data_IF_813824020244
#
_entry.id   IF_813824020244
#
_cell.length_a   1.000
_cell.length_b   1.000
_cell.length_c   1.000
_cell.angle_alpha   90.00
_cell.angle_beta   90.00
_cell.angle_gamma   90.00
#
_symmetry.space_group_name_H-M   'P 1'
#
loop_
_entity.id
_entity.type
_entity.pdbx_description
1 polymer ?
#
# COMPACT_ATOMS: atom_id res chain seq x y z
N UNK A 1 19.11 -7.06 -15.99
CA UNK A 1 19.56 -6.05 -15.01
C UNK A 1 18.25 -6.32 -14.26
N UNK A 2 17.29 -6.47 -13.49
CA UNK A 2 15.91 -5.89 -12.69
C UNK A 2 16.92 -4.53 -11.66
N UNK A 3 15.73 -3.69 -12.24
CA UNK A 3 15.50 -2.22 -11.61
C UNK A 3 16.07 -2.64 -10.09
N UNK A 4 16.26 -2.35 -9.27
CA UNK A 4 16.45 -1.57 -7.78
C UNK A 4 15.03 -1.75 -7.57
N UNK A 5 14.65 -2.42 -6.60
CA UNK A 5 13.42 -1.96 -6.09
C UNK A 5 13.81 -0.39 -5.08
N UNK A 6 12.35 -0.16 -4.58
CA UNK A 6 12.04 1.99 -4.84
C UNK A 6 12.74 1.72 -3.73
N UNK A 7 12.54 1.28 -2.84
CA UNK A 7 12.75 1.57 -1.27
C UNK A 7 14.71 1.32 -1.53
N UNK A 8 15.52 0.58 -2.25
CA UNK A 8 17.11 0.09 -2.56
C UNK A 8 17.43 1.58 -3.23
N UNK A 9 16.75 1.97 -4.11
CA UNK A 9 17.48 2.96 -4.58
C UNK A 9 17.25 4.75 -3.38
N UNK A 10 15.74 4.62 -3.22
CA UNK A 10 15.74 5.69 -1.72
C UNK A 10 17.16 5.62 -0.74
N UNK A 11 17.11 3.94 -0.30
CA UNK A 11 18.08 3.73 1.05
C UNK A 11 19.25 4.33 0.11
N UNK A 12 20.38 3.62 -0.97
CA UNK A 12 21.39 3.97 -1.73
C UNK A 12 21.43 5.63 -2.16
N UNK A 13 20.44 6.38 -1.58
CA UNK A 13 20.66 7.59 -2.17
C UNK A 13 20.67 8.33 -1.18
N UNK A 14 20.12 8.08 -0.15
CA UNK A 14 20.09 8.98 1.26
C UNK A 14 20.82 8.03 2.16
N UNK A 15 21.52 6.75 2.09
CA UNK A 15 22.71 6.04 3.53
C UNK A 15 23.78 6.33 2.95
N UNK A 16 24.54 8.13 2.44
CA UNK A 16 25.78 8.02 2.84
C UNK A 16 26.46 7.95 3.93
N UNK A 17 26.43 6.43 4.55
CA UNK A 17 26.93 6.29 5.91
C UNK A 17 28.63 6.37 5.90
N UNK A 18 29.41 7.27 5.04
CA UNK A 18 30.58 7.21 5.43
C UNK A 18 31.48 5.88 4.95
N UNK A 19 32.12 5.70 5.56
CA UNK A 19 33.31 4.15 4.83
C UNK A 19 32.38 2.70 5.04
N UNK A 20 31.21 2.87 5.30
CA UNK A 20 30.95 1.84 5.81
C UNK A 20 30.33 0.59 4.63
N UNK A 21 31.03 -0.69 4.21
CA UNK A 21 30.67 -1.47 3.34
C UNK A 21 28.60 -1.76 3.64
N UNK A 22 27.60 -1.75 2.98
CA UNK A 22 26.48 -2.42 3.03
C UNK A 22 25.94 -3.29 2.26
N UNK A 23 26.06 -4.62 2.62
CA UNK A 23 25.75 -5.75 2.07
C UNK A 23 24.13 -5.66 1.42
N UNK A 24 23.60 -5.65 0.54
CA UNK A 24 22.20 -5.75 0.22
C UNK A 24 22.46 -7.28 -0.05
N UNK A 25 21.13 -7.98 0.57
CA UNK A 25 20.24 -9.41 0.39
C UNK A 25 19.23 -9.14 -0.56
N UNK A 26 18.99 -9.21 -1.89
CA UNK A 26 18.12 -9.17 -2.76
C UNK A 26 17.22 -9.86 -3.27
N UNK A 27 15.95 -10.14 -2.70
CA UNK A 27 15.47 -11.45 -2.99
C UNK A 27 14.00 -10.52 -3.33
N UNK A 28 13.17 -11.40 -5.03
CA UNK A 28 12.31 -10.92 -5.08
C UNK A 28 11.26 -11.11 -4.36
N UNK A 29 10.18 -11.01 -4.44
CA UNK A 29 8.87 -11.45 -3.68
C UNK A 29 7.79 -12.83 -4.42
N UNK A 30 8.28 -12.43 -5.97
CA UNK A 30 7.28 -13.68 -6.25
C UNK A 30 7.42 -15.31 -5.30
N UNK A 31 6.10 -15.75 -5.43
CA UNK A 31 5.92 -17.23 -4.77
C UNK A 31 6.16 -16.56 -3.30
N UNK A 32 6.49 -15.49 -2.61
CA UNK A 32 6.97 -15.71 -1.16
C UNK A 32 8.42 -15.82 -1.04
N UNK A 33 9.11 -16.34 -2.10
CA UNK A 33 10.60 -16.01 -1.89
C UNK A 33 10.90 -15.16 -0.62
N UNK A 34 10.77 -14.30 -0.70
CA UNK A 34 11.26 -13.10 -0.08
C UNK A 34 10.95 -13.35 1.79
N UNK A 35 9.87 -13.47 2.00
CA UNK A 35 9.80 -13.78 3.03
C UNK A 35 10.51 -15.26 3.55
N UNK A 36 10.11 -16.45 2.72
CA UNK A 36 10.67 -18.03 2.59
C UNK A 36 12.55 -17.34 2.93
N UNK A 37 13.12 -16.53 2.65
CA UNK A 37 14.24 -16.45 2.86
C UNK A 37 14.31 -15.78 4.02
N UNK A 38 13.76 -14.95 4.30
CA UNK A 38 14.20 -14.11 5.35
C UNK A 38 13.53 -14.87 6.83
N UNK A 39 12.52 -15.88 6.66
CA UNK A 39 12.40 -17.19 7.77
C UNK A 39 13.49 -17.57 7.97
N UNK A 40 14.48 -18.39 7.36
CA UNK A 40 15.17 -19.22 6.54
C UNK A 40 16.73 -18.30 7.64
N UNK A 41 16.95 -16.96 7.22
CA UNK A 41 18.16 -16.54 7.97
C UNK A 41 17.87 -15.86 9.21
N UNK A 42 16.70 -15.32 9.55
CA UNK A 42 16.38 -15.31 11.20
C UNK A 42 16.49 -16.25 12.05
N UNK A 43 15.86 -17.52 11.33
CA UNK A 43 15.82 -19.00 12.48
C UNK A 43 17.65 -19.21 12.59
N UNK A 44 18.48 -18.72 11.94
CA UNK A 44 19.68 -18.72 11.83
C UNK A 44 20.58 -17.91 12.48
N UNK A 45 20.09 -16.36 12.57
CA UNK A 45 20.25 -15.39 13.31
C UNK A 45 21.95 -15.44 14.13
N UNK A 46 21.17 -16.32 15.38
CA UNK A 46 22.02 -16.76 16.63
C UNK A 46 23.57 -17.24 16.28
N UNK A 47 23.59 -18.09 15.58
CA UNK A 47 24.88 -18.92 15.11
C UNK A 47 25.40 -18.77 14.49
N UNK A 48 24.85 -17.75 13.86
CA UNK A 48 25.45 -17.35 12.36
C UNK A 48 26.88 -16.03 12.42
N UNK A 49 28.25 -15.81 11.71
CA UNK A 49 29.19 -15.28 12.12
C UNK A 49 28.66 -14.32 12.07
N UNK A 50 29.57 -13.22 12.43
CA UNK A 50 29.47 -11.48 12.45
C UNK A 50 28.86 -10.56 11.07
N UNK A 51 29.88 -11.26 10.24
CA UNK A 51 29.76 -11.30 8.73
C UNK A 51 28.29 -11.41 8.29
N UNK A 52 28.07 -12.55 8.90
CA UNK A 52 26.64 -13.06 7.97
C UNK A 52 25.40 -13.05 8.85
N UNK A 53 26.05 -11.98 9.68
CA UNK A 53 24.15 -11.69 10.30
C UNK A 53 23.32 -10.77 9.84
N UNK A 54 22.33 -10.75 9.75
CA UNK A 54 21.36 -9.22 9.43
C UNK A 54 21.29 -8.40 10.35
N UNK A 55 21.52 -7.23 10.40
CA UNK A 55 21.24 -6.06 10.49
C UNK A 55 19.98 -5.63 10.70
N UNK A 56 19.47 -5.27 9.13
CA UNK A 56 18.36 -4.96 9.18
C UNK A 56 17.61 -5.73 8.15
N UNK A 57 16.09 -5.33 8.09
CA UNK A 57 15.21 -6.32 7.32
C UNK A 57 14.02 -5.44 7.28
N UNK A 58 13.52 -5.69 6.10
CA UNK A 58 12.09 -4.88 5.61
C UNK A 58 11.29 -5.79 5.62
N UNK A 59 10.08 -5.47 6.04
CA UNK A 59 8.58 -5.91 5.87
C UNK A 59 7.34 -4.95 5.34
N UNK A 60 6.23 -5.72 5.15
CA UNK A 60 5.39 -4.99 4.55
C UNK A 60 4.39 -5.23 5.39
N UNK A 61 3.15 -3.97 5.34
CA UNK A 61 2.35 -3.88 6.34
C UNK A 61 1.00 -5.00 6.33
N UNK A 62 1.38 -6.24 5.19
CA UNK A 62 0.19 -7.46 5.70
C UNK A 62 0.82 -8.56 6.29
N UNK A 63 2.35 -8.58 6.21
CA UNK A 63 3.06 -9.80 7.18
C UNK A 63 3.93 -9.47 8.05
N UNK A 64 3.86 -7.64 8.40
CA UNK A 64 4.71 -7.24 9.65
C UNK A 64 4.29 -8.61 10.56
N UNK A 65 3.52 -8.40 11.30
CA UNK A 65 3.35 -8.67 12.55
C UNK A 65 3.72 -10.25 12.39
N UNK A 66 3.77 -11.31 11.36
CA UNK A 66 4.71 -12.22 11.11
C UNK A 66 5.92 -11.99 12.25
N UNK A 67 6.36 -11.05 12.11
CA UNK A 67 7.94 -11.06 12.32
C UNK A 67 8.05 -10.26 13.61
N UNK A 68 7.20 -9.34 13.28
CA UNK A 68 6.93 -8.29 14.99
C UNK A 68 6.71 -9.16 15.89
N UNK A 69 6.22 -9.58 15.94
CA UNK A 69 5.12 -10.54 17.12
C UNK A 69 5.96 -12.07 17.43
N UNK A 70 7.58 -11.59 17.30
CA UNK A 70 8.70 -12.69 17.11
C UNK A 70 9.73 -12.28 18.30
N UNK A 71 10.78 -13.19 18.42
CA UNK A 71 12.17 -12.59 19.22
C UNK A 71 13.23 -12.37 18.11
N UNK A 72 13.05 -12.61 17.28
CA UNK A 72 13.80 -12.56 15.89
C UNK A 72 14.11 -10.39 15.75
N UNK A 73 12.57 -9.36 15.59
CA UNK A 73 13.11 -8.22 15.54
C UNK A 73 13.28 -7.56 17.51
N UNK A 74 13.80 -6.86 16.99
CA UNK A 74 14.32 -5.46 18.34
C UNK A 74 13.77 -4.88 18.46
N UNK A 75 12.98 -4.67 19.84
CA UNK A 75 12.62 -3.37 20.00
C UNK A 75 13.20 -1.80 19.85
N UNK A 76 12.39 -1.02 19.50
CA UNK A 76 12.72 0.45 19.01
C UNK A 76 13.80 0.81 19.86
N UNK A 77 13.07 0.79 21.40
CA UNK A 77 13.38 1.77 22.15
C UNK A 77 14.60 0.85 22.60
N UNK A 78 15.22 -0.25 22.47
CA UNK A 78 16.65 -1.25 22.43
C UNK A 78 17.59 -0.91 22.05
N UNK A 79 17.40 0.22 20.79
CA UNK A 79 18.55 0.84 20.22
C UNK A 79 18.66 2.55 20.70
N UNK A 80 18.08 2.54 21.67
CA UNK A 80 17.81 3.65 21.69
C UNK A 80 17.45 5.00 21.47
N UNK A 81 16.10 4.57 20.79
CA UNK A 81 15.31 5.37 20.15
C UNK A 81 13.87 5.76 20.66
N UNK A 82 13.35 6.99 20.94
CA UNK A 82 12.73 7.60 21.51
C UNK A 82 11.39 7.85 21.28
N UNK A 83 10.03 8.16 21.76
CA UNK A 83 9.38 8.66 21.62
C UNK A 83 9.17 10.16 20.80
N UNK A 84 9.96 10.93 21.19
CA UNK A 84 10.27 11.92 21.00
C UNK A 84 11.11 12.25 19.91
N UNK A 85 12.11 11.32 19.42
CA UNK A 85 12.40 11.65 17.80
C UNK A 85 11.35 10.91 16.84
N UNK A 86 9.96 10.24 17.16
CA UNK A 86 9.26 9.64 16.37
C UNK A 86 7.42 10.42 16.55
N UNK A 87 8.19 11.52 17.15
CA UNK A 87 6.70 12.65 17.34
C UNK A 87 6.14 13.41 16.16
N UNK A 88 6.48 13.18 15.18
CA UNK A 88 6.15 13.78 13.75
C UNK A 88 5.33 12.39 13.07
N UNK A 89 5.75 11.22 13.47
CA UNK A 89 5.23 9.78 12.63
C UNK A 89 3.76 10.04 12.69
N UNK A 90 3.18 9.72 12.04
CA UNK A 90 1.58 9.47 12.54
C UNK A 90 1.26 7.84 12.92
N UNK A 91 0.27 7.85 13.85
CA UNK A 91 0.10 6.43 14.92
C UNK A 91 0.27 5.62 13.89
N UNK A 92 -0.74 5.01 13.16
CA UNK A 92 -1.07 4.09 12.67
C UNK A 92 -0.09 3.56 12.15
N UNK A 93 0.98 3.91 11.30
CA UNK A 93 2.01 3.36 10.92
C UNK A 93 3.18 2.95 11.75
N UNK A 94 3.08 3.23 13.44
CA UNK A 94 3.41 2.50 14.68
C UNK A 94 2.75 1.26 15.02
N UNK A 95 1.10 1.52 15.40
CA UNK A 95 0.54 0.15 15.30
C UNK A 95 1.06 -1.13 14.38
N UNK A 96 1.04 -0.71 12.91
CA UNK A 96 1.45 -1.81 12.30
C UNK A 96 2.70 -2.74 12.58
N UNK A 97 3.50 -2.26 13.41
CA UNK A 97 4.30 -2.89 13.56
C UNK A 97 4.85 -2.86 15.30
N UNK A 98 3.78 -2.45 16.09
CA UNK A 98 3.76 -3.09 17.47
C UNK A 98 3.27 -4.72 17.74
N UNK A 99 4.01 -4.90 18.42
CA UNK A 99 3.51 -6.63 18.95
C UNK A 99 2.25 -6.75 19.91
N UNK A 100 1.79 -7.71 20.10
CA UNK A 100 1.09 -8.03 20.69
C UNK A 100 1.14 -8.26 22.23
N UNK A 101 2.39 -7.44 22.69
CA UNK A 101 2.65 -6.91 24.21
C UNK A 101 2.81 -5.40 23.60
N UNK A 102 2.49 -4.72 22.90
CA UNK A 102 2.59 -3.32 22.96
C UNK A 102 3.97 -2.49 22.67
N UNK A 103 4.93 -3.37 21.98
CA UNK A 103 6.14 -2.84 22.11
C UNK A 103 6.23 -2.86 20.71
N UNK A 104 6.83 -1.47 20.15
CA UNK A 104 7.19 -1.14 18.83
C UNK A 104 8.90 -1.65 18.52
N UNK A 105 8.48 -2.31 17.05
CA UNK A 105 9.75 -3.14 16.47
C UNK A 105 10.05 -2.50 15.23
N UNK A 106 9.65 -1.30 14.25
CA UNK A 106 9.47 -1.38 13.19
C UNK A 106 9.74 0.36 13.06
N UNK A 107 10.02 0.70 11.76
CA UNK A 107 9.69 2.06 11.47
C UNK A 107 9.36 2.10 10.07
N UNK A 108 8.92 3.46 9.47
CA UNK A 108 8.24 3.06 7.94
C UNK A 108 8.56 4.78 7.70
N UNK A 109 8.82 5.11 6.15
CA UNK A 109 8.92 6.61 5.61
C UNK A 109 7.77 6.92 5.24
N UNK A 110 7.30 5.65 5.02
CA UNK A 110 5.51 5.78 3.71
C UNK A 110 4.46 5.68 4.91
N UNK A 111 3.52 6.77 4.50
CA UNK A 111 2.56 6.44 5.23
C UNK A 111 1.02 6.09 4.42
N UNK A 112 1.49 5.62 2.72
CA UNK A 112 0.50 5.42 1.99
C UNK A 112 -1.47 4.64 1.95
N UNK A 113 -1.65 6.57 2.61
CA UNK A 113 -3.27 6.63 2.22
C UNK A 113 -3.24 6.34 0.69
N UNK A 114 -4.98 5.90 1.04
CA UNK A 114 -5.17 5.20 -0.49
C UNK A 114 -6.08 6.47 -0.88
N UNK A 115 -6.12 6.70 -2.44
CA UNK A 115 -7.17 7.63 -3.18
C UNK A 115 -7.16 7.25 -4.73
N UNK A 116 -8.13 7.43 -5.13
CA UNK A 116 -8.55 7.06 -6.26
C UNK A 116 -8.04 8.32 -7.58
N UNK A 117 -7.45 7.77 -8.53
CA UNK A 117 -6.96 7.60 -9.07
C UNK A 117 -7.60 7.76 -10.31
N UNK A 118 -7.83 9.02 -11.08
CA UNK A 118 -8.74 8.54 -12.78
C UNK A 118 -7.79 9.50 -13.65
N UNK A 119 -8.22 8.78 -14.67
CA UNK A 119 -8.07 9.25 -16.16
C UNK A 119 -8.96 10.69 -16.60
N UNK A 120 -7.73 11.55 -17.09
CA UNK A 120 -8.66 13.08 -16.78
C UNK A 120 -9.57 13.04 -18.49
N UNK A 121 -8.61 12.67 -19.33
CA UNK A 121 -9.45 12.51 -20.87
C UNK A 121 -10.51 11.90 -20.56
N UNK A 122 -10.99 10.66 -20.00
CA UNK A 122 -11.63 9.99 -19.69
C UNK A 122 -12.88 10.77 -19.03
N UNK A 123 -12.53 11.68 -17.53
CA UNK A 123 -13.37 12.54 -17.09
C UNK A 123 -14.13 13.68 -17.93
N UNK A 124 -13.02 14.35 -18.84
CA UNK A 124 -13.54 14.94 -19.63
C UNK A 124 -14.50 15.06 -20.78
N UNK A 125 -14.26 13.33 -21.04
CA UNK A 125 -14.91 13.07 -22.13
C UNK A 125 -16.93 12.32 -21.44
N UNK A 126 -16.56 11.71 -20.14
CA UNK A 126 -17.96 11.06 -19.85
C UNK A 126 -18.13 12.14 -18.99
N UNK A 127 -18.15 12.76 -17.94
CA UNK A 127 -18.20 14.07 -16.96
C UNK A 127 -18.37 15.64 -17.42
N UNK A 128 -17.53 15.82 -18.28
CA UNK A 128 -17.51 16.94 -18.54
C UNK A 128 -16.63 17.76 -18.17
N UNK A 129 -15.53 17.29 -17.19
CA UNK A 129 -14.62 17.73 -16.50
C UNK A 129 -13.69 16.95 -16.20
N UNK A 130 -12.43 17.34 -15.92
CA UNK A 130 -11.56 17.22 -14.95
C UNK A 130 -10.88 17.34 -13.73
N UNK A 131 -11.15 18.50 -13.23
CA UNK A 131 -11.57 19.51 -12.26
C UNK A 131 -12.07 18.13 -11.03
N UNK A 132 -10.40 17.96 -9.90
CA UNK A 132 -10.48 16.93 -9.00
C UNK A 132 -11.76 16.81 -8.02
N UNK A 133 -12.16 18.57 -7.81
CA UNK A 133 -13.36 18.47 -7.12
C UNK A 133 -14.75 18.08 -7.51
N UNK A 134 -15.01 18.54 -8.91
CA UNK A 134 -15.72 17.83 -9.47
C UNK A 134 -15.86 16.58 -9.75
N UNK A 135 -14.29 15.83 -9.90
CA UNK A 135 -14.84 14.50 -10.50
C UNK A 135 -15.13 13.67 -9.02
N UNK A 136 -14.20 14.51 -7.37
CA UNK A 136 -14.75 13.83 -6.47
C UNK A 136 -16.85 13.61 -6.02
N UNK A 137 -17.09 14.57 -6.50
CA UNK A 137 -19.04 14.82 -6.16
C UNK A 137 -19.59 13.40 -7.44
N UNK A 138 -18.89 13.25 -7.98
CA UNK A 138 -19.25 12.07 -8.92
C UNK A 138 -18.55 10.08 -8.56
N UNK A 139 -17.37 10.68 -7.29
CA UNK A 139 -17.43 9.43 -7.17
C UNK A 139 -17.12 9.18 -5.44
N UNK A 140 -17.83 10.31 -4.87
CA UNK A 140 -17.79 10.42 -3.00
C UNK A 140 -18.00 9.66 -2.38
N UNK A 141 -19.36 8.80 -2.35
CA UNK A 141 -19.80 7.59 -2.01
C UNK A 141 -20.21 6.49 -3.23
N UNK A 142 -20.23 5.41 -2.71
CA UNK A 142 -20.81 3.97 -3.74
C UNK A 142 -21.87 4.35 -4.31
N UNK A 143 -22.51 5.26 -4.18
CA UNK A 143 -23.93 5.20 -4.67
C UNK A 143 -23.61 5.89 -6.01
N UNK A 144 -22.70 7.15 -6.23
CA UNK A 144 -22.29 7.62 -6.94
C UNK A 144 -21.29 7.36 -7.59
N UNK A 145 -19.93 6.89 -6.93
CA UNK A 145 -19.15 5.70 -7.93
C UNK A 145 -19.89 4.75 -9.18
N UNK A 146 -21.16 3.99 -8.68
CA UNK A 146 -21.59 3.25 -9.48
C UNK A 146 -22.89 3.90 -10.79
N UNK A 147 -23.52 4.87 -10.16
CA UNK A 147 -23.59 5.67 -11.40
C UNK A 147 -22.74 6.49 -12.27
N UNK A 148 -21.23 6.65 -11.78
CA UNK A 148 -19.80 6.90 -12.78
C UNK A 148 -20.00 5.70 -13.70
N UNK A 149 -19.77 4.28 -13.08
CA UNK A 149 -18.80 3.24 -13.55
C UNK A 149 -20.15 2.67 -14.86
N UNK A 150 -21.34 3.01 -15.12
CA UNK A 150 -22.50 3.22 -15.81
C UNK A 150 -22.19 3.87 -16.91
N UNK A 151 -21.77 5.27 -16.46
CA UNK A 151 -21.85 6.47 -17.68
C UNK A 151 -20.17 5.68 -18.30
N UNK A 152 -19.56 5.03 -17.48
CA UNK A 152 -17.99 5.21 -18.03
C UNK A 152 -18.44 3.71 -19.20
N UNK A 153 -19.07 2.76 -18.82
CA UNK A 153 -19.06 1.56 -19.84
C UNK A 153 -20.00 2.50 -20.93
N UNK A 154 -20.83 2.91 -20.89
CA UNK A 154 -22.11 3.62 -21.52
C UNK A 154 -20.83 4.26 -22.72
N UNK A 155 -20.00 5.00 -22.35
CA UNK A 155 -18.85 5.62 -23.27
C UNK A 155 -17.61 4.47 -23.45
N UNK A 156 -17.70 3.47 -23.27
CA UNK A 156 -16.93 2.19 -23.83
C UNK A 156 -15.27 2.24 -22.83
N UNK A 157 -15.61 2.97 -21.60
CA UNK A 157 -14.49 2.28 -20.75
C UNK A 157 -15.01 1.40 -19.63
N UNK A 158 -14.02 0.82 -18.76
CA UNK A 158 -14.09 0.23 -17.28
C UNK A 158 -14.04 0.84 -16.42
N UNK A 159 -15.05 0.90 -15.53
CA UNK A 159 -14.74 1.51 -14.37
C UNK A 159 -13.63 1.36 -13.90
N UNK A 160 -13.41 0.50 -13.07
CA UNK A 160 -12.15 -0.24 -12.93
C UNK A 160 -11.23 -1.20 -13.90
N UNK A 161 -9.89 -1.61 -13.87
CA UNK A 161 -9.49 -2.97 -14.50
C UNK A 161 -9.71 -4.37 -13.66
N UNK A 162 -10.02 -4.22 -12.84
CA UNK A 162 -10.34 -5.36 -11.77
C UNK A 162 -11.19 -5.14 -10.71
N UNK A 163 -11.92 -6.08 -10.28
CA UNK A 163 -13.13 -5.87 -9.22
C UNK A 163 -11.64 -5.68 -8.24
N UNK A 164 -10.61 -6.16 -7.63
CA UNK A 164 -9.37 -6.15 -6.83
C UNK A 164 -9.37 -4.89 -6.64
N UNK A 165 -9.53 -4.03 -7.73
CA UNK A 165 -8.92 -2.04 -6.96
C UNK A 165 -9.29 -1.86 -6.47
N UNK A 166 -11.11 -2.17 -6.06
CA UNK A 166 -11.93 -1.78 -4.84
C UNK A 166 -11.94 -2.59 -3.59
N UNK A 167 -10.81 -3.78 -3.69
CA UNK A 167 -10.78 -4.70 -2.39
C UNK A 167 -10.34 -3.97 -1.37
N UNK A 168 -9.33 -2.92 -1.44
CA UNK A 168 -8.70 -2.38 -0.01
C UNK A 168 -9.78 -1.24 0.29
N UNK A 169 -10.52 -0.70 -0.30
CA UNK A 169 -11.21 0.39 -0.18
C UNK A 169 -12.08 -0.36 1.08
N UNK A 170 -12.69 -1.90 0.87
CA UNK A 170 -13.87 -2.54 1.50
C UNK A 170 -12.75 -3.28 3.06
N UNK A 171 -11.99 -4.06 2.73
CA UNK A 171 -10.93 -4.16 3.44
C UNK A 171 -10.67 -3.94 4.55
N UNK A 172 -10.26 -2.57 4.51
CA UNK A 172 -9.72 -1.66 5.50
C UNK A 172 -10.79 -0.77 6.44
N UNK A 173 -11.95 -1.00 5.89
CA UNK A 173 -13.28 -0.20 6.51
C UNK A 173 -14.05 -1.58 6.94
N UNK A 174 -13.58 -2.54 7.76
CA UNK A 174 -14.08 -3.54 8.73
C UNK A 174 -14.09 -3.69 9.83
N UNK A 175 -15.12 -4.22 10.52
CA UNK A 175 -15.38 -4.00 12.46
C UNK A 175 -15.69 -4.91 12.97
N UNK A 176 -14.49 -5.88 12.13
CA UNK A 176 -13.67 -7.16 13.14
C UNK A 176 -13.02 -7.88 12.12
N UNK A 177 -12.48 -8.36 12.84
CA UNK A 177 -11.01 -9.54 12.30
C UNK A 177 -11.68 -10.68 11.38
N UNK A 178 -10.64 -10.96 10.52
CA UNK A 178 -10.90 -12.30 10.18
C UNK A 178 -10.70 -13.18 10.91
N UNK A 179 -10.43 -13.15 12.31
CA UNK A 179 -10.62 -14.48 13.04
C UNK A 179 -10.73 -13.94 14.63
N UNK A 180 -11.46 -14.91 14.99
CA UNK A 180 -11.94 -14.46 16.60
C UNK A 180 -11.77 -15.86 17.63
N UNK A 181 -10.70 -15.72 18.32
CA UNK A 181 -10.12 -17.00 18.77
C UNK A 181 -9.56 -17.76 17.96
N UNK A 182 -10.11 -19.03 17.28
CA UNK A 182 -9.64 -19.80 16.24
C UNK A 182 -10.90 -19.89 15.16
N UNK A 183 -11.77 -18.99 15.34
CA UNK A 183 -12.64 -19.13 13.95
C UNK A 183 -12.80 -17.93 13.58
N UNK A 184 -12.88 -18.77 11.89
CA UNK A 184 -12.35 -17.62 10.19
C UNK A 184 -14.35 -16.57 10.53
N UNK A 185 -13.98 -15.70 10.22
CA UNK A 185 -15.67 -14.96 10.56
C UNK A 185 -15.21 -13.38 8.94
N UNK A 186 -16.00 -13.86 8.42
CA UNK A 186 -16.06 -12.79 7.32
C UNK A 186 -16.83 -11.81 7.82
N UNK A 187 -16.60 -10.10 7.69
CA UNK A 187 -17.10 -9.15 7.87
C UNK A 187 -17.77 -8.88 7.00
N UNK A 188 -18.96 -8.20 7.13
CA UNK A 188 -20.35 -7.65 6.30
C UNK A 188 -19.74 -6.81 5.28
N UNK A 189 -18.54 -5.97 5.66
CA UNK A 189 -18.43 -4.70 4.47
C UNK A 189 -17.31 -5.29 3.41
N UNK A 190 -16.76 -6.82 3.67
CA UNK A 190 -16.02 -7.86 2.87
C UNK A 190 -17.18 -8.31 2.20
N UNK A 191 -18.35 -8.93 2.31
CA UNK A 191 -19.14 -9.13 2.01
C UNK A 191 -20.05 -8.26 1.02
N UNK A 192 -20.10 -6.75 1.48
CA UNK A 192 -20.64 -6.15 0.74
C UNK A 192 -20.23 -5.87 -0.71
N UNK A 193 -18.42 -6.15 -0.91
CA UNK A 193 -17.71 -5.75 -1.73
C UNK A 193 -17.90 -7.14 -2.54
N UNK A 194 -17.99 -8.19 -1.99
CA UNK A 194 -18.64 -9.80 -3.08
C UNK A 194 -19.43 -8.81 -3.85
N UNK A 195 -20.62 -8.55 -3.31
CA UNK A 195 -21.83 -8.32 -3.78
C UNK A 195 -21.75 -7.40 -4.91
N UNK A 196 -21.01 -6.32 -4.80
CA UNK A 196 -21.06 -5.06 -5.18
C UNK A 196 -19.85 -5.26 -6.76
N UNK A 197 -19.33 -5.80 -6.38
CA UNK A 197 -18.25 -5.98 -7.64
C UNK A 197 -18.83 -6.89 -8.22
N UNK A 198 -19.67 -8.15 -7.99
CA UNK A 198 -19.99 -9.28 -8.76
C UNK A 198 -21.41 -8.38 -9.84
N UNK A 199 -22.01 -7.32 -8.94
CA UNK A 199 -23.05 -6.43 -9.80
C UNK A 199 -22.05 -5.65 -11.05
N UNK A 200 -21.18 -5.09 -10.81
CA UNK A 200 -20.37 -4.20 -11.41
C UNK A 200 -19.51 -5.30 -12.67
N UNK A 201 -19.30 -6.08 -12.39
CA UNK A 201 -18.53 -7.66 -13.37
C UNK A 201 -20.12 -7.86 -14.45
N UNK A 202 -20.96 -8.15 -14.07
CA UNK A 202 -22.54 -8.72 -14.64
C UNK A 202 -22.63 -7.79 -15.68
N UNK A 203 -22.79 -6.46 -15.28
CA UNK A 203 -22.84 -5.69 -15.66
C UNK A 203 -21.67 -4.75 -17.11
N UNK A 204 -21.06 -5.52 -17.14
CA UNK A 204 -19.76 -5.31 -17.70
C UNK A 204 -18.94 -3.48 -17.39
N UNK A 205 -19.11 -3.55 -16.26
CA UNK A 205 -18.74 -1.92 -15.71
C UNK A 205 -17.44 -1.60 -15.20
N UNK A 206 -16.65 -3.50 -14.65
CA UNK A 206 -15.39 -3.81 -14.14
C UNK A 206 -14.86 -4.92 -15.08
N UNK A 207 -13.59 -5.07 -14.64
CA UNK A 207 -12.80 -5.94 -15.37
C UNK A 207 -12.62 -7.23 -13.97
N UNK A 208 -12.14 -8.30 -14.41
CA UNK A 208 -11.67 -9.91 -13.35
C UNK A 208 -9.87 -10.12 -13.53
N UNK A 209 -9.77 -9.43 -14.19
CA UNK A 209 -7.77 -9.41 -14.21
C UNK A 209 -7.28 -9.55 -13.01
N UNK A 210 -6.45 -10.54 -13.08
CA UNK A 210 -5.59 -10.05 -11.85
C UNK A 210 -4.94 -8.79 -11.18
N UNK A 211 -4.58 -8.06 -10.19
CA UNK A 211 -3.79 -7.13 -10.23
C UNK A 211 -2.01 -7.01 -10.49
N UNK A 212 -1.21 -6.23 -11.06
CA UNK A 212 0.10 -6.84 -11.61
C UNK A 212 0.18 -7.15 -12.50
N UNK A 213 -1.06 -7.99 -13.38
CA UNK A 213 -1.18 -8.83 -14.72
C UNK A 213 -1.02 -7.55 -15.61
N UNK A 214 -0.50 -8.20 -17.29
CA UNK A 214 -0.31 -7.39 -18.02
C UNK A 214 -1.80 -6.76 -18.62
N UNK A 215 -3.17 -7.78 -18.16
CA UNK A 215 -4.22 -7.13 -18.54
C UNK A 215 -4.51 -5.77 -18.00
N UNK A 216 -4.31 -6.11 -16.44
CA UNK A 216 -4.58 -4.91 -15.97
C UNK A 216 -3.61 -3.79 -16.11
N UNK A 217 -2.67 -3.78 -16.83
CA UNK A 217 -1.46 -2.85 -16.74
C UNK A 217 -1.59 -2.05 -18.10
N UNK A 218 -2.24 -3.06 -19.28
CA UNK A 218 -3.16 -2.37 -19.77
C UNK A 218 -3.94 -0.62 -20.09
N UNK A 219 -4.77 -0.92 -18.91
CA UNK A 219 -5.55 0.22 -18.53
C UNK A 219 -4.37 1.54 -17.91
N UNK A 220 -3.38 1.40 -18.16
CA UNK A 220 -1.96 3.09 -17.49
C UNK A 220 -2.24 3.90 -19.06
N UNK A 221 -2.18 3.08 -20.47
CA UNK A 221 -2.80 3.32 -21.30
C UNK A 221 -3.88 3.85 -21.83
N UNK A 222 -3.57 5.04 -22.96
CA UNK A 222 -4.86 5.76 -23.49
C UNK A 222 -5.85 4.46 -23.95
N UNK A 223 -5.09 3.60 -24.46
CA UNK A 223 -5.92 2.54 -25.27
C UNK A 223 -6.86 1.48 -24.59
N UNK A 224 -5.94 1.74 -22.92
CA UNK A 224 -6.60 0.50 -22.77
C UNK A 224 -8.58 0.86 -21.85
N UNK A 225 -8.66 2.16 -22.08
CA UNK A 225 -10.34 2.72 -21.44
C UNK A 225 -10.31 2.10 -20.28
N UNK A 226 -9.63 2.61 -19.17
CA UNK A 226 -9.65 1.94 -17.96
C UNK A 226 -10.22 3.65 -17.35
N UNK A 227 -10.93 4.25 -16.41
CA UNK A 227 -11.36 4.99 -15.79
C UNK A 227 -10.39 5.44 -14.64
N UNK A 228 -10.69 4.32 -13.63
CA UNK A 228 -9.16 4.67 -12.24
C UNK A 228 -9.00 3.54 -11.98
N UNK A 229 -8.26 3.97 -10.78
CA UNK A 229 -7.63 2.79 -10.07
C UNK A 229 -7.30 3.06 -8.61
N UNK A 230 -7.52 2.06 -8.07
CA UNK A 230 -7.63 2.81 -6.14
C UNK A 230 -5.92 2.54 -5.29
N UNK A 231 -5.27 3.60 -4.79
CA UNK A 231 -4.01 2.87 -4.31
C UNK A 231 -3.60 4.08 -3.85
N UNK A 232 -2.45 4.07 -3.22
CA UNK A 232 -1.00 5.19 -2.13
C UNK A 232 -0.71 5.94 -3.86
N UNK A 233 0.23 7.15 -2.97
CA UNK A 233 1.19 7.44 -3.83
C UNK A 233 2.12 6.89 -4.26
N UNK A 234 2.85 5.78 -3.70
CA UNK A 234 3.87 4.89 -4.90
C UNK A 234 3.27 4.00 -6.05
N UNK A 235 1.42 4.30 -6.19
CA UNK A 235 1.49 3.17 -6.67
C UNK A 235 1.34 4.00 -8.19
N UNK A 236 1.09 5.44 -8.34
CA UNK A 236 0.76 6.07 -9.53
C UNK A 236 2.12 6.02 -10.07
N UNK A 237 3.31 6.63 -9.08
CA UNK A 237 4.63 6.74 -9.40
C UNK A 237 5.66 5.16 -9.97
N UNK A 238 5.72 4.16 -9.28
CA UNK A 238 6.60 3.22 -9.23
C UNK A 238 5.37 1.97 -10.09
N UNK A 239 4.32 1.79 -10.47
CA UNK A 239 3.05 0.71 -10.89
C UNK A 239 2.79 0.98 -12.03
N UNK A 240 2.29 2.63 -12.23
CA UNK A 240 1.32 2.87 -13.38
C UNK A 240 1.77 3.61 -14.52
N UNK A 241 3.10 3.03 -14.74
CA UNK A 241 4.27 3.53 -15.85
C UNK A 241 4.60 4.83 -16.14
N UNK A 242 4.42 5.89 -15.05
CA UNK A 242 4.63 7.07 -15.04
C UNK A 242 5.72 7.38 -15.87
N UNK A 243 6.87 6.57 -16.28
CA UNK A 243 8.33 7.42 -16.65
C UNK A 243 7.70 6.85 -18.70
N UNK A 244 7.25 6.06 -18.50
CA UNK A 244 7.01 5.32 -19.77
C UNK A 244 6.22 6.02 -21.46
N UNK A 245 6.73 6.35 -22.23
CA UNK A 245 6.11 7.07 -23.21
C UNK A 245 5.17 6.42 -23.63
N UNK A 246 4.15 7.48 -23.72
CA UNK A 246 2.94 7.16 -24.56
C UNK A 246 1.86 6.24 -23.11
N UNK A 247 2.02 6.19 -21.84
CA UNK A 247 1.30 5.88 -20.55
C UNK A 247 0.45 7.25 -20.37
N UNK A 248 -0.36 7.45 -19.76
CA UNK A 248 -1.07 8.26 -19.65
C UNK A 248 -0.52 9.03 -18.15
N UNK A 249 0.42 8.50 -17.34
CA UNK A 249 1.27 9.24 -16.43
C UNK A 249 2.50 10.02 -17.15
N UNK A 250 3.25 9.40 -17.86
CA UNK A 250 4.06 10.28 -19.04
C UNK A 250 3.62 11.39 -18.96
N UNK A 251 2.56 12.39 -19.57
CA UNK A 251 1.89 13.34 -20.10
C UNK A 251 1.03 13.90 -18.68
N UNK A 252 1.15 13.63 -17.66
CA UNK A 252 0.29 14.47 -16.52
C UNK A 252 -0.83 13.64 -16.67
N UNK A 253 -1.63 12.63 -17.19
CA UNK A 253 -3.02 12.52 -17.45
C UNK A 253 -3.82 11.95 -17.04
N UNK A 254 -3.08 11.51 -15.28
CA UNK A 254 -3.95 11.25 -14.45
C UNK A 254 -4.73 12.22 -13.34
N UNK A 255 -5.68 12.46 -12.67
CA UNK A 255 -5.57 13.17 -11.37
C UNK A 255 -6.11 12.11 -10.19
N UNK A 256 -6.43 12.82 -8.99
CA UNK A 256 -6.49 12.03 -7.90
C UNK A 256 -7.96 12.91 -7.10
N UNK A 257 -8.74 12.15 -7.03
CA UNK A 257 -9.52 12.19 -5.74
C UNK A 257 -9.94 11.25 -4.73
N UNK A 258 -10.46 11.78 -3.57
CA UNK A 258 -10.54 11.02 -2.08
C UNK A 258 -10.85 9.29 -2.61
N UNK A 259 -12.13 9.48 -3.36
CA UNK A 259 -12.61 8.24 -3.82
C UNK A 259 -14.12 8.21 -2.75
N UNK A 260 -15.15 7.13 -3.02
CA UNK A 260 -16.18 7.26 -2.14
C UNK A 260 -15.56 6.45 -0.52
N UNK A 261 -14.62 6.09 -0.11
CA UNK A 261 -13.83 5.98 1.14
C UNK A 261 -12.12 6.19 1.25
N UNK A 262 -12.25 6.64 2.76
CA UNK A 262 -10.75 6.71 3.18
C UNK A 262 -10.34 5.44 3.40
N UNK A 263 -8.77 4.70 3.04
CA UNK A 263 -8.15 3.34 2.57
C UNK A 263 -6.46 3.51 3.13
N UNK A 264 -6.12 2.74 3.02
CA UNK A 264 -4.47 2.38 3.62
C UNK A 264 -4.18 1.21 2.45
N UNK A 265 -3.13 1.25 2.28
CA UNK A 265 -2.40 0.31 1.24
C UNK A 265 -1.64 -0.04 1.46
N UNK A 266 -0.38 -1.64 1.08
CA UNK A 266 1.07 -1.79 1.37
C UNK A 266 2.03 -0.46 2.68
N UNK A 267 3.06 -0.32 2.03
CA UNK A 267 4.30 0.34 2.59
C UNK A 267 5.36 -0.31 3.18
N UNK A 268 6.19 -0.01 3.61
CA UNK A 268 7.83 -0.99 4.07
C UNK A 268 8.25 -0.27 5.08
N UNK A 269 8.51 -1.03 6.04
CA UNK A 269 8.80 -1.20 7.61
C UNK A 269 10.45 -1.42 7.44
N UNK A 270 10.63 -0.51 8.15
CA UNK A 270 12.63 -1.24 8.71
C UNK A 270 12.64 -1.40 10.46
N UNK A 271 13.01 -2.93 9.69
CA UNK A 271 13.13 -3.78 11.35
C UNK A 271 14.89 -4.34 12.07
N UNK A 272 14.75 -3.80 12.93
CA UNK A 272 16.03 -4.21 13.32
C UNK A 272 16.29 -5.59 13.83
N UNK A 273 17.08 -6.03 13.48
CA UNK A 273 17.15 -7.87 13.52
C UNK A 273 18.13 -8.16 15.09
N UNK A 274 16.99 -9.12 16.14
CA UNK A 274 17.95 -9.25 17.44
C UNK A 274 19.35 -9.71 17.18
N UNK A 275 20.08 -9.44 18.01
CA UNK A 275 21.83 -9.73 17.82
C UNK A 275 22.41 -9.18 16.99
N UNK A 276 22.05 -7.82 16.38
CA UNK A 276 22.77 -7.13 15.20
C UNK A 276 23.68 -6.84 15.88
N UNK A 277 24.80 -6.77 15.83
CA UNK A 277 26.75 -6.08 16.26
C UNK A 277 26.72 -4.95 15.93
N UNK A 278 25.68 -4.05 15.01
CA UNK A 278 25.83 -2.81 14.56
C UNK A 278 24.85 -2.13 15.10
N UNK A 279 24.32 -2.33 16.14
CA UNK A 279 22.87 -1.48 16.71
C UNK A 279 23.17 0.17 16.41
N UNK A 280 24.15 0.61 16.76
CA UNK A 280 24.43 1.83 16.55
C UNK A 280 24.25 2.66 15.33
N UNK A 281 24.83 1.95 14.24
CA UNK A 281 24.36 2.22 12.35
C UNK A 281 22.94 1.93 12.53
N UNK A 282 22.80 0.62 13.18
CA UNK A 282 21.21 0.35 12.51
C UNK A 282 20.09 1.61 13.09
N UNK A 283 20.22 1.76 14.41
CA UNK A 283 19.81 3.56 14.97
C UNK A 283 20.04 4.21 13.93
N UNK A 284 20.78 4.55 13.59
CA UNK A 284 21.39 6.34 12.81
C UNK A 284 20.58 5.74 11.28
N UNK A 285 20.43 4.95 11.16
CA UNK A 285 19.93 4.42 9.35
C UNK A 285 18.69 4.76 9.42
N UNK A 286 17.78 3.77 10.68
CA UNK A 286 16.26 3.85 11.08
C UNK A 286 15.99 5.43 10.96
N UNK A 287 16.68 6.10 11.95
CA UNK A 287 16.10 7.17 12.21
C UNK A 287 16.23 8.47 10.99
N UNK A 288 17.41 8.24 10.45
CA UNK A 288 17.56 9.14 9.14
C UNK A 288 16.90 9.04 8.39
N UNK A 289 16.52 7.67 7.72
CA UNK A 289 15.37 7.22 7.08
C UNK A 289 13.91 8.01 6.98
N UNK A 290 13.67 7.49 8.13
CA UNK A 290 11.99 7.46 8.57
C UNK A 290 11.46 9.14 9.66
N UNK A 291 12.56 10.04 9.84
CA UNK A 291 12.63 11.43 10.70
C UNK A 291 13.04 12.48 10.00
N UNK A 292 14.30 11.90 9.31
CA UNK A 292 14.90 13.72 8.91
C UNK A 292 13.80 14.40 7.29
N UNK A 293 13.62 15.75 7.94
CA UNK A 293 12.74 16.63 7.86
C UNK A 293 13.13 16.53 6.21
N UNK A 294 14.74 16.98 5.75
CA UNK A 294 14.67 16.90 4.01
C UNK A 294 15.27 15.93 3.93
N UNK A 295 15.58 14.59 4.09
CA UNK A 295 15.28 13.44 3.58
C UNK A 295 13.91 12.77 2.85
N UNK A 296 12.72 13.02 4.04
CA UNK A 296 11.33 12.83 3.77
C UNK A 296 11.33 14.32 2.79
N UNK A 297 11.18 14.99 2.55
CA UNK A 297 10.64 16.36 1.97
C UNK A 297 11.50 16.12 0.13
N UNK A 298 12.33 15.52 0.31
CA UNK A 298 13.26 14.92 -1.05
C UNK A 298 12.52 13.73 -1.53
N UNK A 299 11.88 12.79 -0.66
CA UNK A 299 11.15 11.42 -1.48
C UNK A 299 10.08 12.30 -1.93
N UNK A 300 9.26 13.01 -1.11
CA UNK A 300 7.88 13.65 -2.14
C UNK A 300 8.00 14.11 -3.05
N UNK A 301 9.39 15.24 -3.41
CA UNK A 301 9.25 15.57 -4.66
C UNK A 301 9.89 14.81 -5.53
N UNK A 302 10.54 13.62 -5.29
CA UNK A 302 11.45 12.72 -6.32
C UNK A 302 10.90 11.41 -6.58
N UNK A 303 9.86 11.44 -5.78
CA UNK A 303 9.22 9.99 -5.97
C UNK A 303 7.34 10.09 -5.50
N UNK A 304 7.11 11.52 -5.87
CA UNK A 304 5.53 11.94 -5.78
C UNK A 304 5.03 10.85 -4.88
N UNK A 305 6.25 10.27 -3.56
CA UNK A 305 5.29 9.47 -2.14
C UNK A 305 4.94 10.42 -1.26
N UNK A 306 4.34 9.56 -0.51
CA UNK A 306 3.57 10.35 0.78
C UNK A 306 4.05 9.75 2.19
N UNK A 307 4.99 10.40 2.90
CA UNK A 307 5.82 10.14 4.13
C UNK A 307 5.50 10.16 5.28
N UNK A 308 6.03 9.31 6.10
CA UNK A 308 5.34 8.93 7.77
C UNK A 308 5.88 10.42 8.76
N UNK A 309 5.98 11.84 8.13
CA UNK A 309 6.28 12.52 8.61
C UNK A 309 4.99 14.06 8.91
N UNK A 310 4.28 13.97 9.62
CA UNK A 310 2.99 14.88 9.57
C UNK A 310 3.70 16.54 9.41
N UNK A 311 4.74 16.71 10.16
CA UNK A 311 5.12 17.87 9.55
C UNK A 311 5.56 18.64 8.25
N UNK A 312 6.45 17.98 7.44
CA UNK A 312 6.64 17.66 6.58
C UNK A 312 5.62 17.66 5.47
N UNK A 313 4.46 16.66 5.55
CA UNK A 313 3.18 16.37 4.56
C UNK A 313 1.82 17.46 4.84
N UNK A 314 2.10 17.99 5.89
CA UNK A 314 0.95 18.82 6.08
C UNK A 314 1.66 21.02 6.10
N UNK A 315 3.19 20.93 5.81
CA UNK A 315 3.62 22.34 5.40
C UNK A 315 3.81 21.82 3.98
N UNK A 316 3.88 20.68 3.09
CA UNK A 316 3.62 21.02 1.92
C UNK A 316 2.48 20.68 1.27
N UNK A 317 1.31 20.05 1.77
CA UNK A 317 0.38 20.59 1.52
C UNK A 317 -0.71 21.72 1.51
N UNK A 318 -0.28 22.42 2.25
CA UNK A 318 -0.31 23.75 2.83
C UNK A 318 0.27 25.04 2.11
N UNK A 319 1.49 24.40 1.61
CA UNK A 319 2.45 25.38 1.23
C UNK A 319 3.36 26.15 1.77
N UNK A 320 3.12 26.14 3.26
CA UNK A 320 4.55 26.26 4.19
C UNK A 320 5.56 26.04 4.03
N UNK A 321 5.84 24.81 3.55
CA UNK A 321 6.99 24.03 3.27
C UNK A 321 6.87 24.10 1.54
N UNK A 322 8.46 25.07 1.39
CA UNK A 322 8.40 24.70 -0.29
C UNK A 322 9.01 24.30 -0.71
N UNK A 323 9.54 23.80 -2.25
CA UNK A 323 10.22 22.82 -2.94
C UNK A 323 11.38 23.45 -3.43
N UNK A 324 12.37 23.30 -4.58
CA UNK A 324 13.21 23.78 -5.01
C UNK A 324 12.72 25.33 -6.15
N UNK A 325 13.08 26.32 -5.76
CA UNK A 325 13.20 27.34 -6.52
C UNK A 325 11.85 28.31 -5.14
N UNK A 326 11.98 27.84 -4.26
CA UNK A 326 10.64 28.42 -3.36
C UNK A 326 9.03 28.28 -4.12
N UNK A 327 8.84 27.17 -5.30
CA UNK A 327 7.18 26.91 -5.30
C UNK A 327 6.96 26.05 -4.23
N UNK A 328 5.59 25.86 -4.53
CA UNK A 328 4.76 25.23 -4.03
C UNK A 328 4.71 23.61 -4.73
N UNK A 329 4.61 22.13 -3.55
CA UNK A 329 4.82 21.20 -4.97
C UNK A 329 3.68 20.52 -5.41
N UNK A 330 4.07 19.87 -6.37
CA UNK A 330 3.05 19.47 -7.42
C UNK A 330 3.09 18.64 -8.64
N UNK A 331 2.18 17.54 -8.27
CA UNK A 331 3.04 16.49 -9.06
C UNK A 331 2.52 16.70 -10.39
N UNK A 332 3.70 15.97 -11.04
CA UNK A 332 3.78 15.75 -12.82
C UNK A 332 3.28 14.58 -13.48
N UNK A 333 3.22 13.70 -12.72
CA UNK A 333 1.91 12.28 -12.92
C UNK A 333 0.20 13.06 -13.13
N UNK A 334 0.03 13.69 -12.26
CA UNK A 334 -1.10 14.08 -12.03
C UNK A 334 -1.47 15.51 -12.35
N UNK A 335 -1.03 15.71 -13.77
CA UNK A 335 -0.75 17.26 -14.16
C UNK A 335 -1.09 18.47 -13.27
N UNK A 336 -0.18 18.78 -12.43
CA UNK A 336 0.06 19.78 -11.49
C UNK A 336 -0.52 19.75 -10.40
N UNK A 337 -1.50 19.24 -10.40
CA UNK A 337 -2.11 18.49 -9.03
C UNK A 337 -1.27 18.14 -7.81
N UNK A 338 -1.61 19.41 -6.54
CA UNK A 338 -0.79 18.55 -5.25
C UNK A 338 -2.09 17.92 -4.53
N UNK A 339 -1.82 16.46 -4.75
CA UNK A 339 -2.72 15.66 -3.69
C UNK A 339 -2.02 16.05 -1.76
N UNK A 340 -1.21 15.85 -1.81
CA UNK A 340 -1.09 16.09 -0.01
C UNK A 340 -2.30 16.49 0.62
N UNK A 341 -2.72 17.62 0.46
CA UNK A 341 -4.19 17.93 1.21
C UNK A 341 -5.01 16.72 1.17
N UNK A 342 -5.17 15.52 0.37
CA UNK A 342 -6.05 14.97 0.21
C UNK A 342 -5.59 13.80 1.25
N UNK A 343 -4.17 13.07 0.93
CA UNK A 343 -3.69 12.16 1.92
C UNK A 343 -3.90 12.82 3.05
N UNK A 344 -3.40 13.40 3.56
CA UNK A 344 -3.35 14.31 4.67
C UNK A 344 -4.82 13.86 5.51
N UNK A 345 -5.99 14.71 4.91
CA UNK A 345 -7.44 14.37 5.54
C UNK A 345 -7.69 12.52 5.11
N UNK A 346 -6.93 11.79 4.58
CA UNK A 346 -7.11 10.50 4.21
C UNK A 346 -6.85 9.65 5.63
N UNK A 347 -5.67 10.33 6.21
CA UNK A 347 -5.06 9.26 7.28
C UNK A 347 -5.50 9.77 8.92
N UNK A 348 -6.30 10.80 8.64
CA UNK A 348 -7.02 10.94 9.83
C UNK A 348 -8.25 9.62 10.19
N UNK A 349 -8.69 9.24 9.50
CA UNK A 349 -10.07 8.53 8.79
C UNK A 349 -9.40 6.69 9.12
N UNK A 350 -8.40 6.79 8.80
CA UNK A 350 -7.61 4.93 9.49
C UNK A 350 -7.61 4.70 10.72
N UNK A 351 -8.41 3.05 10.66
CA UNK A 351 -8.66 2.10 11.69
C UNK A 351 -8.00 1.06 11.21
N UNK A 352 -6.74 1.20 12.24
CA UNK A 352 -6.29 -0.48 11.53
C UNK A 352 -6.30 -1.04 12.73
N UNK A 353 -6.95 -1.15 13.93
CA UNK A 353 -7.67 -1.76 15.04
C UNK A 353 -7.58 -3.14 14.93
N UNK A 354 -8.34 -3.37 14.18
CA UNK A 354 -8.73 -5.40 12.89
C UNK A 354 -7.69 -5.85 12.13
N UNK A 355 -6.46 -5.43 12.74
CA UNK A 355 -5.43 -6.06 12.26
C UNK A 355 -5.06 -7.22 13.00
N UNK A 356 -4.71 -8.07 12.00
CA UNK A 356 -3.65 -9.49 12.90
C UNK A 356 -3.05 -9.88 11.56
N UNK A 357 -2.37 -10.75 12.41
CA UNK A 357 -1.51 -12.05 11.53
C UNK A 357 -2.27 -12.73 10.85
N UNK A 358 -3.54 -13.02 10.41
CA UNK A 358 -4.05 -14.00 9.55
C UNK A 358 -4.23 -13.16 8.22
N UNK A 359 -4.10 -11.42 8.39
CA UNK A 359 -4.93 -10.30 7.49
C UNK A 359 -4.26 -11.02 6.15
N UNK A 360 -2.92 -11.20 6.04
CA UNK A 360 -2.06 -11.27 4.72
C UNK A 360 -2.57 -12.84 3.88
N UNK A 361 -2.78 -14.15 4.53
CA UNK A 361 -3.50 -15.21 3.74
C UNK A 361 -5.18 -15.08 3.83
N UNK A 362 -5.81 -14.30 4.63
CA UNK A 362 -7.06 -14.61 4.32
C UNK A 362 -7.23 -13.54 3.16
N UNK A 363 -6.71 -12.64 2.88
CA UNK A 363 -7.31 -11.06 1.88
C UNK A 363 -6.45 -12.20 0.37
N UNK A 364 -5.18 -12.41 0.33
CA UNK A 364 -5.14 -13.18 -0.11
C UNK A 364 -6.19 -14.83 -1.00
N UNK A 365 -6.68 -15.44 -0.19
CA UNK A 365 -7.58 -16.64 -0.74
C UNK A 365 -8.89 -16.41 -1.05
N UNK A 366 -8.89 -15.43 0.01
CA UNK A 366 -10.80 -14.35 -0.06
C UNK A 366 -10.69 -14.00 -1.73
N UNK A 367 -9.67 -13.37 -2.16
CA UNK A 367 -9.90 -12.73 -3.44
C UNK A 367 -9.67 -13.50 -4.83
N UNK A 368 -8.86 -14.61 -4.23
CA UNK A 368 -8.70 -15.99 -5.01
C UNK A 368 -9.18 -16.89 -5.55
N UNK A 369 -10.07 -16.59 -4.24
CA UNK A 369 -11.80 -18.02 -4.64
C UNK A 369 -12.80 -16.93 -5.08
N UNK A 370 -12.70 -15.36 -4.19
CA UNK A 370 -14.40 -14.88 -4.86
C UNK A 370 -13.72 -14.71 -6.65
N UNK A 371 -12.70 -14.96 -7.04
CA UNK A 371 -12.76 -14.43 -8.71
C UNK A 371 -12.85 -15.27 -9.55
N UNK A 372 -13.22 -16.77 -9.23
CA UNK A 372 -13.81 -17.53 -9.51
C UNK A 372 -15.93 -17.54 -9.83
N UNK A 373 -16.23 -16.97 -8.74
CA UNK A 373 -17.50 -16.16 -8.67
C UNK A 373 -17.47 -15.51 -9.69
N UNK A 374 -16.70 -13.99 -9.44
CA UNK A 374 -16.98 -13.05 -10.32
C UNK A 374 -17.12 -13.71 -12.04
N UNK A 375 -15.76 -14.45 -12.31
CA UNK A 375 -15.74 -15.17 -13.89
C UNK A 375 -17.18 -16.06 -14.04
N UNK A 376 -18.02 -16.26 -13.23
CA UNK A 376 -19.03 -17.47 -13.48
C UNK A 376 -18.82 -18.52 -13.18
N UNK A 377 -17.10 -18.99 -12.80
CA UNK A 377 -16.82 -20.24 -13.02
C UNK A 377 -17.13 -21.39 -11.44
N UNK A 378 -18.25 -20.36 -10.48
CA UNK A 378 -18.42 -21.10 -9.32
C UNK A 378 -19.48 -20.28 -8.94
N UNK A 379 -20.49 -20.42 -8.13
CA UNK A 379 -21.72 -19.93 -7.38
C UNK A 379 -21.06 -19.14 -5.97
N UNK A 380 -21.63 -18.42 -5.62
CA UNK A 380 -20.50 -17.94 -4.62
C UNK A 380 -20.83 -18.94 -3.17
N UNK A 381 -21.44 -19.95 -2.76
CA UNK A 381 -20.99 -20.79 -1.56
C UNK A 381 -20.35 -21.35 -2.15
N UNK A 382 -19.51 -22.28 -3.13
CA UNK A 382 -18.69 -22.95 -4.02
C UNK A 382 -17.30 -21.52 -3.59
N UNK A 383 -17.25 -20.55 -4.11
CA UNK A 383 -16.20 -19.75 -3.47
C UNK A 383 -15.89 -19.65 -2.46
N UNK A 384 -17.23 -19.25 -1.37
CA UNK A 384 -16.73 -19.40 -0.05
C UNK A 384 -16.04 -20.83 0.44
N UNK A 385 -16.83 -22.25 -0.12
CA UNK A 385 -15.92 -22.98 0.63
C UNK A 385 -15.17 -23.01 0.04
N UNK A 386 -14.19 -22.59 -1.28
CA UNK A 386 -12.59 -22.76 -1.77
C UNK A 386 -12.13 -21.72 -0.81
N UNK A 387 -12.69 -20.83 -0.55
CA UNK A 387 -11.79 -20.25 0.90
C UNK A 387 -11.23 -20.07 1.72
N UNK A 388 -12.48 -21.01 2.63
CA UNK A 388 -12.46 -21.46 3.98
C UNK A 388 -11.31 -22.71 4.03
N UNK A 389 -11.41 -23.33 2.80
CA UNK A 389 -10.29 -25.13 2.57
C UNK A 389 -9.05 -24.10 2.55
N UNK A 390 -8.75 -23.22 1.68
CA UNK A 390 -7.74 -22.70 1.55
C UNK A 390 -6.58 -22.20 2.46
N UNK A 391 -7.87 -21.11 3.10
CA UNK A 391 -7.00 -20.88 4.86
C UNK A 391 -6.26 -21.96 5.82
N UNK A 392 -7.91 -23.11 6.05
CA UNK A 392 -7.42 -23.58 7.30
C UNK A 392 -6.15 -24.48 6.65
N UNK A 393 -6.42 -25.02 5.05
CA UNK A 393 -4.80 -25.88 5.00
C UNK A 393 -3.73 -24.55 5.25
N UNK A 394 -3.52 -23.07 4.94
CA UNK A 394 -2.42 -22.65 5.09
C UNK A 394 -2.91 -22.56 6.54
N UNK A 395 -3.54 -22.39 7.39
CA UNK A 395 -3.66 -22.61 9.33
C UNK A 395 -4.62 -23.34 9.37
N UNK A 396 -3.65 -24.31 9.97
CA UNK A 396 -4.48 -25.32 10.45
C UNK A 396 -5.04 -25.42 11.70
N UNK A 397 -4.53 -24.62 12.85
CA UNK A 397 -5.32 -24.14 13.94
C UNK A 397 -6.61 -23.32 13.67
N UNK A 398 -7.36 -22.97 12.35
CA UNK A 398 -8.31 -22.47 12.05
C UNK A 398 -9.32 -23.43 11.57
N UNK A 399 -10.57 -22.47 12.20
CA UNK A 399 -11.65 -23.64 12.17
C UNK A 399 -12.83 -22.50 11.23
N UNK A 400 -14.29 -23.12 10.77
CA UNK A 400 -15.15 -21.92 10.25
C UNK A 400 -16.33 -22.40 10.35
#
# INVERSE_FOLDING_TARGET
KTAPQPWQAIAQRFCSIGDVDVVWNITPNDDNAYQNNLDATLLNQADAPADDKIDLFLVEADYALKYVDTDYTMPIKDLGITDDDLSKQYQYTKDIVTDSNGVLKGLSWQGCPGVLFYNRDAAKEVLGTDDPDKVQESVKDWDTYNDTAKKMKDAGYKMTASANDTYRVYSNNVTSKWVDGNKISIDDNIMKWVDDSKAQVDAGETGTCDLWSDDWSKGFYPQGKVFCYFGPAWLVNFSMAADTEGSIGYNGGWGAAQGPQGFFWGGTWICAAQGTDNANLVKDIMLKMTTDDDIMKDIVVDDDDFVNNSTVMNGMADGSIKVKDNKEYSSKILGGQNPLPMYCAGVETLDLSNLSSYDQGCNEEFQNAMKNYFEGKATKDEALDLFYKAVTEKYPELTY
#
